data_IF_917177593558
#
_entry.id   IF_917177593558
#
_cell.length_a   1.000
_cell.length_b   1.000
_cell.length_c   1.000
_cell.angle_alpha   90.00
_cell.angle_beta   90.00
_cell.angle_gamma   90.00
#
_symmetry.space_group_name_H-M   'P 1'
#
loop_
_entity.id
_entity.type
_entity.pdbx_description
1 polymer ?
#
# COMPACT_ATOMS: atom_id res chain seq x y z
N UNK A 1 32.95 9.24 23.10
CA UNK A 1 31.86 9.51 22.00
C UNK A 1 30.85 8.20 21.52
N UNK A 2 29.85 8.98 22.02
CA UNK A 2 28.72 7.95 22.38
C UNK A 2 28.41 7.50 21.15
N UNK A 3 28.52 6.26 21.15
CA UNK A 3 27.89 5.08 19.75
C UNK A 3 26.14 4.89 19.79
N UNK A 4 25.54 6.04 20.45
CA UNK A 4 23.81 5.55 20.10
C UNK A 4 23.52 6.23 19.02
N UNK A 5 24.39 8.09 19.01
CA UNK A 5 23.70 8.52 17.81
C UNK A 5 24.22 8.66 16.27
N UNK A 6 24.94 7.25 16.11
CA UNK A 6 25.83 6.88 14.88
C UNK A 6 24.36 5.59 14.80
N UNK A 7 23.67 5.06 15.36
CA UNK A 7 22.90 4.00 15.09
C UNK A 7 21.22 4.66 14.21
N UNK A 8 21.18 6.16 15.23
CA UNK A 8 19.81 6.94 14.92
C UNK A 8 20.38 7.81 13.88
N UNK A 9 21.30 8.12 13.21
CA UNK A 9 21.53 8.63 11.85
C UNK A 9 21.52 7.78 11.15
N UNK A 10 21.92 6.98 11.00
CA UNK A 10 22.49 5.43 10.42
C UNK A 10 20.90 4.96 9.47
N UNK A 11 20.24 5.14 10.66
CA UNK A 11 18.53 4.55 10.32
C UNK A 11 18.12 5.84 9.33
N UNK A 12 18.11 7.19 10.06
CA UNK A 12 17.57 7.74 8.98
C UNK A 12 18.54 8.25 7.47
N UNK A 13 19.66 7.86 7.30
CA UNK A 13 20.20 7.87 6.10
C UNK A 13 19.85 6.52 5.20
N UNK A 14 19.52 5.35 5.65
CA UNK A 14 18.77 4.25 5.29
C UNK A 14 17.57 4.56 4.79
N UNK A 15 16.90 4.80 5.22
CA UNK A 15 15.54 5.57 4.79
C UNK A 15 15.49 6.01 4.02
N UNK A 16 16.36 7.12 3.49
CA UNK A 16 16.37 7.94 2.15
C UNK A 16 16.76 7.20 1.01
N UNK A 17 17.69 6.40 1.53
CA UNK A 17 18.43 5.90 0.60
C UNK A 17 17.99 4.55 -0.33
N UNK A 18 16.88 3.83 0.97
CA UNK A 18 16.39 2.77 -0.09
C UNK A 18 14.35 3.74 -0.32
N UNK A 19 14.35 5.15 -0.21
CA UNK A 19 13.16 6.05 -0.72
C UNK A 19 14.20 6.21 -1.99
N UNK A 20 15.35 6.91 -2.65
CA UNK A 20 15.99 7.38 -3.77
C UNK A 20 16.18 6.19 -4.64
N UNK A 21 16.18 4.90 -4.26
CA UNK A 21 16.16 3.72 -5.04
C UNK A 21 15.20 3.01 -5.50
N UNK A 22 14.00 3.12 -4.06
CA UNK A 22 12.75 2.90 -4.63
C UNK A 22 11.66 3.68 -6.10
N UNK A 23 12.01 5.43 -5.82
CA UNK A 23 11.66 6.20 -6.72
C UNK A 23 12.33 6.13 -8.12
N UNK A 24 13.55 5.28 -8.14
CA UNK A 24 14.46 5.24 -9.21
C UNK A 24 14.04 3.85 -10.06
N UNK A 25 14.00 2.61 -9.31
CA UNK A 25 13.20 1.31 -9.76
C UNK A 25 11.59 1.79 -10.16
N UNK A 26 11.14 3.02 -9.87
CA UNK A 26 9.96 3.10 -10.10
C UNK A 26 9.31 2.58 -11.97
N UNK A 27 8.57 1.99 -12.35
CA UNK A 27 8.36 1.65 -13.55
C UNK A 27 7.41 2.61 -14.18
N UNK A 28 7.63 3.36 -14.83
CA UNK A 28 7.19 4.25 -15.93
C UNK A 28 6.02 3.98 -15.88
N UNK A 29 4.75 5.65 -15.54
CA UNK A 29 3.24 5.13 -15.48
C UNK A 29 3.09 4.94 -16.71
N UNK A 30 2.24 3.59 -16.72
CA UNK A 30 1.82 3.05 -17.74
C UNK A 30 0.61 4.42 -18.41
N UNK A 31 0.39 4.24 -19.41
CA UNK A 31 -1.05 4.83 -20.10
C UNK A 31 -1.86 3.96 -20.02
N UNK A 32 -2.93 4.61 -19.11
CA UNK A 32 -4.20 4.12 -18.66
C UNK A 32 -3.88 3.84 -17.16
N UNK A 33 -3.72 4.57 -16.70
CA UNK A 33 -3.85 4.46 -14.65
C UNK A 33 -4.48 6.00 -14.63
N UNK A 34 -4.59 5.45 -13.18
CA UNK A 34 -5.06 6.68 -12.65
C UNK A 34 -4.81 6.52 -11.32
N UNK A 35 -3.92 7.51 -11.12
CA UNK A 35 -2.98 7.29 -9.62
C UNK A 35 -3.50 8.20 -8.40
N UNK A 36 -3.45 7.13 -7.48
CA UNK A 36 -3.83 7.69 -6.05
C UNK A 36 -3.89 9.45 -5.83
N UNK A 37 -2.79 9.69 -6.08
CA UNK A 37 -2.07 11.03 -5.55
C UNK A 37 -3.07 11.70 -6.27
N UNK A 38 -3.67 11.78 -7.21
CA UNK A 38 -4.98 12.86 -8.19
C UNK A 38 -6.27 12.58 -7.52
N UNK A 39 -6.61 11.69 -6.56
CA UNK A 39 -7.72 11.60 -6.08
C UNK A 39 -7.69 11.58 -4.52
N UNK A 40 -6.52 11.39 -3.90
CA UNK A 40 -6.57 11.45 -2.39
C UNK A 40 -7.29 12.18 -1.94
N UNK A 41 -6.92 13.77 -1.74
CA UNK A 41 -7.26 14.44 -1.04
C UNK A 41 -8.88 14.36 -1.10
N UNK A 42 -9.56 14.32 -2.32
CA UNK A 42 -11.20 14.27 -2.57
C UNK A 42 -11.45 12.97 -1.70
N UNK A 43 -10.86 11.83 -1.61
CA UNK A 43 -11.07 10.65 -0.96
C UNK A 43 -11.29 10.96 0.67
N UNK A 44 -9.80 11.29 1.16
CA UNK A 44 -10.32 11.87 2.52
C UNK A 44 -11.20 12.56 2.99
N UNK A 45 -12.15 13.47 2.42
CA UNK A 45 -12.60 14.25 2.44
C UNK A 45 -14.57 13.27 2.62
N UNK A 46 -14.07 12.97 1.54
CA UNK A 46 -15.93 11.54 1.10
C UNK A 46 -15.79 11.04 2.64
N UNK A 47 -14.73 10.42 3.16
CA UNK A 47 -14.33 9.74 4.02
C UNK A 47 -14.67 10.60 5.73
N UNK A 48 -14.02 11.36 5.42
CA UNK A 48 -14.28 12.39 6.59
C UNK A 48 -15.88 12.71 6.80
N UNK A 49 -16.31 13.20 5.72
CA UNK A 49 -17.74 13.23 5.57
C UNK A 49 -19.05 12.25 6.37
N UNK A 50 -18.50 10.84 6.18
CA UNK A 50 -19.37 9.45 6.46
C UNK A 50 -18.69 8.97 7.76
N UNK A 51 -17.34 9.58 8.26
CA UNK A 51 -17.16 8.96 9.40
C UNK A 51 -16.59 9.75 10.48
N UNK A 52 -16.98 10.81 10.20
CA UNK A 52 -16.93 11.88 11.09
C UNK A 52 -14.62 11.86 11.36
N UNK A 53 -14.13 10.77 10.88
CA UNK A 53 -12.61 10.99 11.12
C UNK A 53 -11.78 10.95 9.91
N UNK A 54 -10.67 11.39 9.92
CA UNK A 54 -10.08 11.26 8.16
C UNK A 54 -8.58 10.81 8.69
N UNK A 55 -8.73 9.34 8.53
CA UNK A 55 -8.10 8.35 8.42
C UNK A 55 -6.71 8.67 7.46
N UNK A 56 -5.55 9.00 7.37
CA UNK A 56 -4.50 9.00 6.17
C UNK A 56 -4.84 8.04 4.95
N UNK A 57 -4.39 8.47 3.92
CA UNK A 57 -4.99 7.20 3.28
C UNK A 57 -3.25 6.96 2.48
N UNK A 58 -3.18 6.88 2.08
CA UNK A 58 -1.35 5.94 2.02
C UNK A 58 -1.41 5.18 0.67
N UNK A 59 -0.30 5.44 -0.29
CA UNK A 59 0.17 3.69 -1.29
C UNK A 59 0.41 3.07 -0.76
N UNK A 60 0.00 1.92 -1.31
CA UNK A 60 -0.05 0.34 -0.85
C UNK A 60 0.94 -0.10 -2.29
N UNK A 61 2.13 -0.07 -1.79
CA UNK A 61 3.15 -1.04 -3.41
C UNK A 61 3.01 -2.09 -3.73
N UNK A 62 2.64 -2.85 -4.84
CA UNK A 62 2.36 -4.44 -5.17
C UNK A 62 4.43 -4.66 -5.03
N UNK A 63 4.29 -5.95 -4.66
CA UNK A 63 5.31 -6.46 -3.90
C UNK A 63 6.36 -6.77 -5.06
N UNK A 64 7.85 -6.04 -4.73
CA UNK A 64 8.85 -6.24 -5.85
C UNK A 64 8.58 -7.10 -6.71
N UNK A 65 9.02 -6.59 -8.35
CA UNK A 65 8.70 -8.08 -9.17
C UNK A 65 10.02 -9.05 -9.05
N UNK A 66 10.06 -9.93 -9.11
CA UNK A 66 11.43 -11.21 -8.46
C UNK A 66 12.65 -10.59 -9.41
N UNK A 67 13.71 -10.05 -8.87
CA UNK A 67 14.83 -9.46 -9.68
C UNK A 67 15.33 -11.42 -9.86
N UNK A 68 16.91 -10.75 -10.51
CA UNK A 68 17.67 -12.02 -10.72
C UNK A 68 17.86 -13.16 -9.54
N UNK A 69 18.83 -12.64 -9.29
CA UNK A 69 18.66 -12.80 -7.39
C UNK A 69 17.60 -13.76 -7.09
N UNK A 70 16.32 -13.24 -6.59
CA UNK A 70 15.51 -14.48 -6.57
C UNK A 70 15.41 -15.45 -7.23
N UNK A 71 15.59 -15.00 -8.55
CA UNK A 71 15.31 -16.31 -9.44
C UNK A 71 16.33 -17.65 -9.21
N UNK A 72 17.65 -17.22 -8.67
CA UNK A 72 19.08 -18.15 -8.24
C UNK A 72 18.28 -18.73 -6.76
N UNK A 73 18.05 -17.57 -6.02
CA UNK A 73 17.73 -18.36 -5.09
C UNK A 73 16.09 -18.69 -3.98
N UNK A 74 15.54 -19.15 -4.92
CA UNK A 74 14.60 -20.23 -5.28
C UNK A 74 13.05 -19.32 -4.10
N UNK A 75 12.90 -17.95 -4.82
CA UNK A 75 11.76 -17.38 -4.50
C UNK A 75 10.75 -17.35 -5.52
N UNK A 76 9.31 -17.55 -5.10
CA UNK A 76 7.87 -17.98 -4.98
C UNK A 76 7.81 -17.77 -6.42
N UNK A 77 6.92 -18.56 -7.06
CA UNK A 77 6.45 -18.33 -8.76
C UNK A 77 5.83 -17.30 -8.80
N UNK A 78 6.35 -16.22 -10.03
CA UNK A 78 5.55 -14.87 -10.17
C UNK A 78 3.99 -15.27 -10.36
N UNK A 79 3.47 -15.93 -10.93
CA UNK A 79 2.08 -16.31 -11.13
C UNK A 79 1.05 -16.58 -10.08
N UNK A 80 1.75 -16.81 -8.43
CA UNK A 80 0.95 -16.39 -7.29
C UNK A 80 1.44 -15.49 -6.60
N UNK A 81 2.49 -14.23 -7.19
CA UNK A 81 2.58 -12.90 -6.93
C UNK A 81 1.52 -12.45 -7.58
N UNK A 82 0.53 -11.72 -6.75
CA UNK A 82 -1.18 -11.24 -7.19
C UNK A 82 -0.13 -9.57 -8.08
N UNK A 83 -0.26 -9.10 -8.81
CA UNK A 83 0.49 -8.05 -9.80
C UNK A 83 -0.58 -6.88 -8.93
N UNK A 84 -1.46 -6.81 -8.36
CA UNK A 84 -1.75 -5.55 -7.50
C UNK A 84 -2.00 -5.40 -6.32
N UNK A 85 -1.31 -3.77 -5.82
CA UNK A 85 -1.17 -3.77 -4.48
C UNK A 85 -2.34 -4.00 -3.63
N UNK A 86 -2.66 -4.97 -2.55
CA UNK A 86 -3.41 -5.36 -1.77
C UNK A 86 -4.00 -4.10 -1.29
N UNK A 87 -5.48 -3.67 -0.95
CA UNK A 87 -6.16 -2.48 -0.48
C UNK A 87 -6.03 -3.24 1.44
N UNK A 88 -5.89 -2.51 2.38
CA UNK A 88 -5.72 -3.02 3.61
C UNK A 88 -6.05 -1.45 4.37
N UNK A 89 -6.06 -2.00 5.97
CA UNK A 89 -6.18 -0.66 7.26
C UNK A 89 -5.71 -1.45 8.43
N UNK A 90 -5.11 -0.54 9.20
CA UNK A 90 -4.59 -0.84 10.57
C UNK A 90 -5.42 -0.07 11.59
N UNK A 91 -6.60 0.02 11.08
CA UNK A 91 -7.45 0.96 11.98
C UNK A 91 -6.98 2.25 11.93
N UNK A 92 -6.14 2.97 12.01
CA UNK A 92 -5.31 4.39 11.66
C UNK A 92 -5.43 5.00 10.76
N UNK A 93 -4.78 3.94 9.55
CA UNK A 93 -4.51 4.25 8.38
C UNK A 93 -5.12 3.46 7.37
N UNK A 94 -5.25 4.02 6.11
CA UNK A 94 -5.63 3.05 5.08
C UNK A 94 -5.09 3.10 3.73
N UNK A 95 -4.45 1.41 3.93
CA UNK A 95 -3.81 1.54 2.38
C UNK A 95 -4.70 1.27 0.91
N UNK A 96 -4.39 1.96 -0.04
CA UNK A 96 -4.99 1.94 -1.28
C UNK A 96 -3.88 1.48 -2.51
N UNK A 97 -4.06 0.78 -3.81
CA UNK A 97 -3.52 1.04 -4.60
C UNK A 97 -3.02 2.25 -5.11
N UNK A 98 -1.48 2.34 -5.44
CA UNK A 98 -0.57 3.44 -5.88
C UNK A 98 -1.52 4.07 -7.21
N UNK A 99 -1.83 2.85 -7.92
CA UNK A 99 -2.67 3.66 -8.88
C UNK A 99 -3.59 2.06 -9.82
N UNK A 100 -5.15 2.48 -10.04
CA UNK A 100 -5.98 1.59 -10.72
C UNK A 100 -6.04 1.97 -12.42
N UNK A 101 -5.61 0.36 -12.86
CA UNK A 101 -6.23 0.75 -14.21
C UNK A 101 -7.31 1.62 -14.78
N UNK A 102 -7.26 2.12 -15.66
CA UNK A 102 -8.10 2.67 -16.77
C UNK A 102 -8.41 2.41 -17.88
N UNK A 103 -9.63 1.58 -17.89
CA UNK A 103 -10.01 0.83 -19.05
C UNK A 103 -10.44 1.74 -19.91
N UNK A 104 -10.23 1.63 -21.20
CA UNK A 104 -10.13 2.57 -22.71
C UNK A 104 -10.86 3.87 -22.52
N UNK A 105 -11.86 3.85 -22.05
CA UNK A 105 -11.98 5.75 -21.25
C UNK A 105 -12.54 6.30 -19.93
N UNK A 106 -12.64 5.27 -19.39
CA UNK A 106 -13.25 5.28 -17.65
C UNK A 106 -13.11 5.58 -16.73
N UNK A 107 -12.53 7.11 -16.39
CA UNK A 107 -11.65 8.00 -15.55
C UNK A 107 -12.71 7.65 -14.60
N UNK A 108 -13.83 7.58 -14.63
CA UNK A 108 -15.05 7.43 -13.89
C UNK A 108 -15.14 6.13 -12.74
N UNK A 109 -15.03 5.23 -13.45
CA UNK A 109 -14.91 3.95 -12.70
C UNK A 109 -13.66 3.88 -12.29
N UNK A 110 -12.70 4.26 -12.22
CA UNK A 110 -11.15 4.35 -11.54
C UNK A 110 -11.56 4.76 -10.68
N UNK A 111 -12.14 5.89 -10.73
CA UNK A 111 -12.84 6.87 -9.43
C UNK A 111 -13.74 6.36 -8.35
N UNK A 112 -14.37 5.51 -8.51
CA UNK A 112 -15.70 4.58 -8.37
C UNK A 112 -14.98 3.57 -7.52
N UNK A 113 -14.09 2.87 -8.17
CA UNK A 113 -13.12 1.74 -7.40
C UNK A 113 -11.83 2.21 -6.58
N UNK A 114 -11.77 3.71 -6.53
CA UNK A 114 -10.87 4.10 -5.20
C UNK A 114 -11.60 4.70 -4.17
N UNK A 115 -13.13 4.68 -4.35
CA UNK A 115 -13.95 5.18 -3.32
C UNK A 115 -14.39 3.89 -2.54
N UNK A 116 -14.94 2.55 -3.28
CA UNK A 116 -15.24 1.86 -2.70
C UNK A 116 -14.45 1.47 -1.83
N UNK A 117 -12.89 0.93 -2.62
CA UNK A 117 -12.09 0.90 -1.55
C UNK A 117 -11.76 1.64 -0.25
N UNK A 118 -11.55 2.86 -0.78
CA UNK A 118 -11.72 3.85 0.77
C UNK A 118 -12.66 3.77 1.54
N UNK A 119 -13.91 3.42 1.46
CA UNK A 119 -15.29 2.84 2.30
C UNK A 119 -14.85 1.36 2.92
N UNK A 120 -14.64 0.58 2.50
CA UNK A 120 -14.53 -0.60 2.52
C UNK A 120 -13.47 -0.92 3.82
N UNK A 121 -12.19 -0.33 3.10
CA UNK A 121 -11.26 -0.32 4.24
C UNK A 121 -11.58 0.45 6.02
N UNK A 122 -12.33 1.45 5.63
CA UNK A 122 -12.91 2.67 7.06
C UNK A 122 -13.61 1.69 7.33
N UNK A 123 -14.77 1.36 7.03
CA UNK A 123 -15.19 -0.45 7.38
C UNK A 123 -15.54 -0.74 8.63
N UNK A 124 -13.87 -1.54 7.90
CA UNK A 124 -13.24 -2.47 8.48
C UNK A 124 -12.87 -1.82 9.83
N UNK A 125 -12.11 -0.73 9.90
CA UNK A 125 -11.44 -0.16 10.78
C UNK A 125 -12.28 0.57 11.98
N UNK A 126 -14.03 1.06 11.36
CA UNK A 126 -14.92 1.06 12.36
C UNK A 126 -15.54 -0.09 13.25
N UNK A 127 -15.04 -1.48 12.33
CA UNK A 127 -15.90 -2.42 12.81
C UNK A 127 -14.25 -2.84 14.26
N UNK A 128 -13.31 -2.73 14.06
CA UNK A 128 -12.62 -3.19 14.73
C UNK A 128 -11.83 -4.26 14.52
N UNK A 129 -11.83 -4.58 12.88
CA UNK A 129 -11.56 -5.50 11.92
C UNK A 129 -9.89 -5.50 12.32
N UNK A 130 -9.50 -4.80 12.28
CA UNK A 130 -7.90 -4.75 12.13
C UNK A 130 -7.42 -5.38 13.58
N UNK A 131 -7.99 -4.70 14.38
CA UNK A 131 -7.81 -5.43 16.29
C UNK A 131 -7.70 -6.66 16.25
N UNK A 132 -8.47 -8.05 15.76
CA UNK A 132 -9.35 -9.30 15.50
C UNK A 132 -8.17 -9.43 14.73
N UNK A 133 -6.84 -9.40 14.09
CA UNK A 133 -6.29 -9.78 13.11
C UNK A 133 -4.87 -10.20 14.26
N UNK A 134 -4.09 -11.75 13.92
CA UNK A 134 -3.04 -11.85 14.59
C UNK A 134 -1.97 -11.15 14.96
N UNK A 135 -1.55 -10.53 15.75
CA UNK A 135 -0.38 -9.76 16.01
C UNK A 135 0.68 -10.97 15.47
N UNK A 136 0.83 -11.98 15.79
CA UNK A 136 2.26 -12.90 15.56
C UNK A 136 2.03 -13.15 14.04
N UNK A 137 3.32 -12.99 13.72
CA UNK A 137 3.31 -13.25 12.19
C UNK A 137 3.20 -14.60 11.46
N UNK A 138 3.40 -15.29 12.48
CA UNK A 138 3.64 -17.07 12.39
C UNK A 138 2.29 -17.75 12.45
N UNK A 139 1.12 -17.11 12.92
CA UNK A 139 -0.06 -17.54 13.48
C UNK A 139 -1.14 -16.70 11.99
N UNK A 140 -0.58 -16.18 11.82
CA UNK A 140 -1.23 -15.19 10.30
C UNK A 140 -0.65 -16.01 9.27
N UNK A 141 0.74 -16.04 8.87
CA UNK A 141 0.65 -17.52 7.80
C UNK A 141 0.56 -18.55 8.08
N UNK A 142 0.13 -19.15 9.36
CA UNK A 142 -0.87 -20.40 9.24
C UNK A 142 -1.98 -20.57 8.94
N UNK A 143 -2.79 -19.25 9.15
CA UNK A 143 -4.31 -19.18 8.70
C UNK A 143 -4.69 -18.69 7.27
N UNK A 144 -3.50 -18.25 6.51
CA UNK A 144 -3.70 -18.18 5.26
C UNK A 144 -3.34 -18.92 4.21
N UNK A 145 -3.22 -20.23 4.26
CA UNK A 145 -2.79 -21.53 3.74
C UNK A 145 -4.36 -22.12 3.74
#
# INVERSE_FOLDING_TARGET
MEPEGLLIDGARRASVAVRELWWRARPPQARGELPLARVKRRLELVVGALYGDTPPILPSDPPPRPTWLARVFGRAPGHLLSPAAPAGTDGASVWLPRAVEIGHDDESAAVAAYRLLALEQVARAARGTPAAAPSDRLEHDLYAL
#
